data_IF_490624962106
#
_entry.id   IF_490624962106
#
_cell.length_a   1.000
_cell.length_b   1.000
_cell.length_c   1.000
_cell.angle_alpha   90.00
_cell.angle_beta   90.00
_cell.angle_gamma   90.00
#
_symmetry.space_group_name_H-M   'P 1'
#
loop_
_entity.id
_entity.type
_entity.pdbx_description
1 polymer ?
#
# COMPACT_ATOMS: atom_id res chain seq x y z
N UNK A 1 25.10 29.11 -4.19
CA UNK A 1 25.25 28.01 -6.05
C UNK A 1 25.64 27.38 -5.87
N UNK A 2 24.43 25.57 -5.53
CA UNK A 2 23.07 25.25 -5.65
C UNK A 2 22.80 24.50 -5.28
N UNK A 3 21.94 24.22 -4.62
CA UNK A 3 21.62 23.58 -3.88
C UNK A 3 20.22 22.46 -4.98
N UNK A 4 21.36 21.39 -5.05
CA UNK A 4 20.84 20.33 -5.85
C UNK A 4 19.72 19.55 -4.96
N UNK A 5 18.83 20.14 -4.70
CA UNK A 5 17.79 18.99 -4.42
C UNK A 5 17.44 18.08 -5.34
N UNK A 6 17.84 16.76 -4.84
CA UNK A 6 17.44 15.45 -5.59
C UNK A 6 15.70 15.58 -5.37
N UNK A 7 15.19 15.53 -6.31
CA UNK A 7 13.68 15.28 -6.65
C UNK A 7 13.79 14.11 -5.63
N UNK A 8 13.21 13.54 -4.60
CA UNK A 8 12.89 12.63 -4.06
C UNK A 8 11.62 12.41 -4.62
N UNK A 9 11.63 11.93 -5.53
CA UNK A 9 10.07 11.20 -5.81
C UNK A 9 9.35 11.36 -4.80
N UNK A 10 8.53 12.28 -4.00
CA UNK A 10 7.79 12.08 -2.96
C UNK A 10 6.65 11.38 -2.92
N UNK A 11 6.52 10.10 -3.08
CA UNK A 11 5.89 8.55 -2.86
C UNK A 11 5.08 9.34 -1.60
N UNK A 12 3.94 10.04 -1.86
CA UNK A 12 2.91 10.52 -1.14
C UNK A 12 2.56 9.61 -0.11
N UNK A 13 2.78 9.54 1.24
CA UNK A 13 2.37 8.56 2.66
C UNK A 13 1.54 8.91 3.01
N UNK A 14 0.09 8.07 3.23
CA UNK A 14 -1.20 8.36 3.58
C UNK A 14 -1.45 7.08 4.70
N UNK A 15 -2.30 7.19 5.95
CA UNK A 15 -2.21 6.64 7.19
C UNK A 15 -4.27 6.68 7.19
N UNK A 16 -3.82 4.89 7.22
CA UNK A 16 -5.69 4.76 7.26
C UNK A 16 -5.84 3.73 8.65
N UNK A 17 -7.19 4.13 8.93
CA UNK A 17 -7.74 2.85 10.30
C UNK A 17 -7.71 1.56 10.02
N UNK A 18 -8.33 1.63 8.64
CA UNK A 18 -8.82 0.06 8.01
C UNK A 18 -8.87 -0.14 6.43
N UNK A 19 -8.87 -1.16 6.10
CA UNK A 19 -9.44 -1.46 4.62
C UNK A 19 -10.71 -1.78 4.66
N UNK A 20 -11.32 -1.86 3.52
CA UNK A 20 -12.56 -2.73 3.03
C UNK A 20 -12.55 -3.58 1.80
N UNK A 21 -13.54 -4.92 1.28
CA UNK A 21 -13.77 -5.34 0.56
C UNK A 21 -12.31 -6.44 0.24
N UNK A 22 -12.65 -7.51 -0.74
CA UNK A 22 -11.69 -8.43 -1.22
C UNK A 22 -10.99 -8.55 -2.29
N UNK A 23 -11.22 -7.11 -3.38
CA UNK A 23 -10.27 -7.14 -4.09
C UNK A 23 -9.36 -5.91 -3.71
N UNK A 24 -8.09 -6.09 -5.07
CA UNK A 24 -6.59 -5.51 -5.25
C UNK A 24 -6.93 -4.26 -6.00
N UNK A 25 -6.05 -3.01 -5.45
CA UNK A 25 -5.71 -2.60 -4.49
C UNK A 25 -6.58 -2.72 -2.91
N UNK A 26 -6.06 -2.46 -2.04
CA UNK A 26 -6.73 -2.90 -0.92
C UNK A 26 -7.78 -1.16 -0.86
N UNK A 27 -9.20 -1.29 -0.11
CA UNK A 27 -9.31 0.23 -0.25
C UNK A 27 -9.85 0.58 1.03
N UNK A 28 -8.43 1.77 1.36
CA UNK A 28 -8.28 2.27 2.97
C UNK A 28 -9.23 3.37 3.41
N UNK A 29 -9.66 2.85 4.55
CA UNK A 29 -10.41 3.74 4.99
C UNK A 29 -10.27 4.78 6.60
N UNK A 30 -11.17 5.86 6.66
CA UNK A 30 -10.41 6.57 7.92
C UNK A 30 -9.27 7.38 7.71
N UNK A 31 -9.18 7.81 6.84
CA UNK A 31 -7.73 8.56 6.94
C UNK A 31 -7.64 9.12 8.46
N UNK A 32 -5.56 9.13 8.82
CA UNK A 32 -5.41 9.18 10.04
C UNK A 32 -4.07 10.73 9.35
N UNK A 33 -4.26 11.42 10.47
CA UNK A 33 -3.22 12.38 10.63
C UNK A 33 -1.82 12.03 11.36
N UNK A 34 -0.89 11.99 11.21
CA UNK A 34 0.56 11.32 11.93
C UNK A 34 0.76 11.94 13.13
N UNK A 35 -0.35 12.77 13.99
CA UNK A 35 -0.56 13.00 14.99
C UNK A 35 -1.57 11.90 15.89
N UNK A 36 -2.28 11.47 15.34
CA UNK A 36 -2.92 10.29 15.64
C UNK A 36 -2.48 9.04 15.85
N UNK A 37 -1.18 8.83 15.46
CA UNK A 37 -0.46 6.82 15.22
C UNK A 37 -0.13 7.14 16.84
N UNK A 38 0.39 8.59 17.19
CA UNK A 38 0.90 7.62 18.92
C UNK A 38 0.71 6.91 19.98
N UNK A 39 -0.88 7.21 19.81
CA UNK A 39 -1.49 6.21 20.52
C UNK A 39 -2.29 5.04 19.81
N UNK A 40 -2.07 4.47 19.08
CA UNK A 40 -2.46 3.38 18.01
C UNK A 40 -1.80 2.66 18.01
N UNK A 41 -2.38 0.80 18.75
CA UNK A 41 -1.50 0.05 18.16
C UNK A 41 -1.51 -0.47 17.39
N UNK A 42 -2.51 -0.11 16.16
CA UNK A 42 -2.67 -0.68 14.76
C UNK A 42 -3.05 0.62 13.92
N UNK A 43 -2.76 0.45 12.59
CA UNK A 43 -2.77 0.95 11.18
C UNK A 43 -2.25 0.99 10.09
N UNK A 44 -2.38 0.83 9.10
CA UNK A 44 -2.17 0.68 7.70
C UNK A 44 -1.45 2.22 6.88
N UNK A 45 -0.78 2.37 6.28
CA UNK A 45 0.37 3.06 6.08
C UNK A 45 0.16 2.68 4.59
N UNK A 46 0.12 3.50 3.57
CA UNK A 46 0.07 3.56 2.27
C UNK A 46 0.94 4.34 1.54
N UNK A 47 1.43 3.92 0.44
CA UNK A 47 2.34 4.80 -0.77
C UNK A 47 1.76 5.11 -1.78
N UNK A 48 1.69 5.99 -2.48
CA UNK A 48 1.59 6.06 -3.89
C UNK A 48 2.25 6.43 -5.02
N UNK A 49 2.19 6.06 -6.10
CA UNK A 49 2.57 7.11 -7.07
C UNK A 49 2.40 8.15 -7.44
N UNK A 50 3.17 8.83 -8.51
CA UNK A 50 2.94 9.84 -8.97
C UNK A 50 1.68 10.38 -9.73
N UNK A 51 0.89 9.20 -10.27
CA UNK A 51 -0.28 8.72 -10.62
C UNK A 51 -1.43 8.73 -9.60
N UNK A 52 -1.42 8.40 -8.59
CA UNK A 52 -1.91 8.35 -7.45
C UNK A 52 -2.67 6.90 -6.86
N UNK A 53 -1.73 6.05 -7.50
CA UNK A 53 -1.96 4.60 -7.52
C UNK A 53 -1.47 4.24 -6.26
N UNK A 54 -1.98 3.45 -5.62
CA UNK A 54 -1.44 2.67 -4.36
C UNK A 54 -0.27 1.51 -4.78
N UNK A 55 1.18 2.02 -4.36
CA UNK A 55 1.94 0.75 -4.59
C UNK A 55 2.51 0.15 -3.17
N UNK A 56 2.20 0.29 -2.34
CA UNK A 56 2.47 -0.20 -1.23
C UNK A 56 1.00 -0.17 -0.30
N UNK A 57 0.98 -1.42 0.60
CA UNK A 57 0.26 -0.87 1.83
C UNK A 57 0.73 -2.08 3.06
N UNK A 58 1.10 -1.10 3.97
CA UNK A 58 1.41 -2.02 5.46
C UNK A 58 0.74 -2.01 6.80
N UNK A 59 -0.06 -2.98 7.11
CA UNK A 59 -0.48 -2.79 8.38
C UNK A 59 0.94 -3.03 9.62
N UNK A 60 0.82 -1.44 9.74
CA UNK A 60 1.71 -1.47 11.31
C UNK A 60 1.04 -1.93 12.48
N UNK A 61 1.72 -2.85 13.49
CA UNK A 61 1.36 -3.58 14.98
C UNK A 61 2.48 -2.83 15.49
N UNK A 62 1.89 -2.13 16.71
CA UNK A 62 2.85 -1.48 17.61
C UNK A 62 4.18 -1.11 17.08
N UNK A 63 3.90 -1.02 16.02
CA UNK A 63 5.59 0.14 15.06
C UNK A 63 6.12 -1.00 13.85
N UNK A 64 6.01 -2.35 13.80
CA UNK A 64 6.14 -3.52 13.12
C UNK A 64 5.01 -3.69 12.02
N UNK A 65 5.90 -4.16 11.03
CA UNK A 65 4.87 -4.83 10.23
C UNK A 65 4.76 -5.84 9.84
N UNK A 66 3.26 -6.14 10.71
CA UNK A 66 2.63 -7.61 10.36
C UNK A 66 2.41 -8.27 8.79
N UNK A 67 1.65 -6.70 8.05
CA UNK A 67 1.43 -7.38 6.66
C UNK A 67 1.92 -6.43 5.60
N UNK A 68 2.07 -7.15 4.62
CA UNK A 68 2.72 -5.89 3.29
C UNK A 68 2.40 -6.06 2.07
N UNK A 69 1.41 -5.73 1.26
CA UNK A 69 1.13 -5.55 0.02
C UNK A 69 2.13 -4.80 -0.46
N UNK A 70 2.82 -5.35 -2.01
CA UNK A 70 3.36 -4.78 -3.03
C UNK A 70 2.26 -4.53 -4.27
N UNK A 71 1.94 -3.87 -4.71
CA UNK A 71 1.12 -3.71 -5.95
C UNK A 71 1.76 -3.43 -7.33
N UNK A 72 1.71 -4.32 -8.47
CA UNK A 72 2.37 -3.71 -9.71
C UNK A 72 1.42 -3.77 -10.76
N UNK A 73 1.56 -2.58 -11.46
CA UNK A 73 0.36 -2.03 -12.63
C UNK A 73 0.98 -2.31 -14.11
N UNK A 74 0.06 -3.47 -14.92
CA UNK A 74 0.13 -3.38 -15.98
C UNK A 74 0.90 -2.31 -17.33
N UNK A 75 1.28 -2.14 -18.38
CA UNK A 75 1.48 -0.87 -19.42
C UNK A 75 0.02 -0.15 -19.72
N UNK A 76 -0.86 -0.96 -19.30
CA UNK A 76 -2.77 -0.97 -19.49
C UNK A 76 -2.85 0.58 -18.40
N UNK A 77 -2.17 0.24 -17.24
CA UNK A 77 -2.41 0.87 -15.70
C UNK A 77 -3.16 0.07 -14.73
N UNK A 78 -3.80 -1.41 -15.29
CA UNK A 78 -4.69 -2.13 -14.60
C UNK A 78 -3.61 -2.66 -13.46
N UNK A 79 -4.64 -3.01 -12.52
CA UNK A 79 -3.50 -3.81 -11.45
C UNK A 79 -3.34 -5.29 -12.17
N UNK A 80 -1.71 -5.73 -12.26
CA UNK A 80 -1.20 -6.91 -12.73
C UNK A 80 -1.47 -7.85 -11.70
N UNK A 81 -0.77 -7.47 -10.21
CA UNK A 81 0.07 -8.33 -9.91
C UNK A 81 -0.02 -7.87 -8.11
N UNK A 82 -0.60 -8.62 -7.13
CA UNK A 82 -0.31 -8.19 -5.72
C UNK A 82 1.00 -9.07 -4.97
N UNK A 83 2.31 -8.76 -4.49
CA UNK A 83 3.24 -9.59 -3.34
C UNK A 83 3.03 -9.47 -2.29
N UNK A 84 2.20 -10.27 -1.12
CA UNK A 84 1.67 -10.19 0.11
C UNK A 84 2.45 -10.62 0.72
N UNK A 85 3.21 -10.05 2.07
CA UNK A 85 4.14 -10.62 2.86
C UNK A 85 2.92 -10.62 4.39
N UNK A 86 3.38 -11.90 4.61
CA UNK A 86 2.72 -11.63 6.49
C UNK A 86 3.85 -12.32 7.03
N UNK A 87 4.94 -12.15 7.69
CA UNK A 87 5.76 -12.56 8.70
C UNK A 87 6.59 -13.07 7.96
N UNK A 88 7.48 -14.06 8.09
CA UNK A 88 8.22 -14.67 6.80
C UNK A 88 6.97 -15.53 5.54
N UNK A 89 6.22 -15.91 5.47
CA UNK A 89 4.97 -15.78 4.37
C UNK A 89 5.30 -15.36 3.49
N UNK A 90 5.29 -15.08 2.12
CA UNK A 90 5.22 -14.50 1.23
C UNK A 90 4.55 -15.22 -0.32
N UNK A 91 3.11 -14.27 -0.78
CA UNK A 91 2.20 -14.87 -1.72
C UNK A 91 2.17 -14.01 -2.61
N UNK A 92 2.29 -14.53 -4.31
CA UNK A 92 1.50 -13.52 -4.66
C UNK A 92 0.69 -14.13 -5.72
N UNK A 93 0.17 -12.73 -6.54
CA UNK A 93 -1.67 -12.82 -6.67
C UNK A 93 -1.83 -12.62 -8.35
N UNK A 94 -1.79 -13.05 -9.02
CA UNK A 94 -2.08 -12.28 -10.38
C UNK A 94 -3.68 -11.94 -10.40
N UNK A 95 -3.54 -10.68 -10.56
CA UNK A 95 -5.13 -10.17 -10.67
C UNK A 95 -5.71 -9.68 -11.80
N UNK A 96 -7.36 -9.76 -11.79
CA UNK A 96 -7.86 -9.36 -13.29
C UNK A 96 -7.98 -8.10 -13.46
N UNK A 97 -8.23 -7.47 -14.46
CA UNK A 97 -8.53 -6.14 -14.74
C UNK A 97 -9.73 -5.54 -13.89
N UNK A 98 -10.00 -5.98 -13.63
CA UNK A 98 -11.03 -5.30 -11.84
C UNK A 98 -10.92 -5.95 -10.88
N UNK A 99 -9.62 -6.04 -10.46
CA UNK A 99 -8.71 -6.20 -8.96
C UNK A 99 -9.26 -7.51 -8.66
N UNK A 100 -9.97 -8.73 -8.84
CA UNK A 100 -10.67 -9.21 -8.56
C UNK A 100 -8.87 -10.51 -8.23
N UNK A 101 -8.63 -10.94 -7.25
CA UNK A 101 -7.31 -11.84 -7.30
C UNK A 101 -7.86 -12.98 -8.05
N UNK A 102 -7.24 -13.70 -9.10
CA UNK A 102 -7.25 -14.56 -9.86
C UNK A 102 -6.91 -15.72 -9.03
N UNK A 103 -7.26 -17.01 -8.95
CA UNK A 103 -6.62 -18.55 -8.16
C UNK A 103 -6.62 -18.73 -9.55
N UNK A 104 -4.83 -19.09 -9.36
CA UNK A 104 -3.95 -20.37 -9.99
C UNK A 104 -5.45 -22.31 -9.75
#
# INVERSE_FOLDING_TARGET
MSDNKEARNEEECRYFLSYSGVRLPLKLLGPLEASELKNRNTYFRATYDAEGKIVSCEKLVYGEVELRHDYSYGADGALARARIAMGEDVSEIDCGADGAPLRS
#
